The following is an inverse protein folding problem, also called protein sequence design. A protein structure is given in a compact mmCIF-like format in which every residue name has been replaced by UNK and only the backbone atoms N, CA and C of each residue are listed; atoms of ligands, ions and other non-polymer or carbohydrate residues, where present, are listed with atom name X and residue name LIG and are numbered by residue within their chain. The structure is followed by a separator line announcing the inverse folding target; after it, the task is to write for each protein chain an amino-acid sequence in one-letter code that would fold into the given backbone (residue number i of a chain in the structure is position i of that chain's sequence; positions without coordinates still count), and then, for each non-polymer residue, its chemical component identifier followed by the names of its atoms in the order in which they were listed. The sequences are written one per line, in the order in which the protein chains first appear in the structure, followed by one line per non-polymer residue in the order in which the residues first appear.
data_IF_776719153763
#
_entry.id   IF_776719153763
#
_cell.length_a   1.000
_cell.length_b   1.000
_cell.length_c   1.000
_cell.angle_alpha   90.00
_cell.angle_beta   90.00
_cell.angle_gamma   90.00
#
_symmetry.space_group_name_H-M   'P 1'
#
loop_
_entity.id
_entity.type
_entity.pdbx_description
1 polymer ?
#
# COMPACT_ATOMS: atom_id res chain seq x y z
N UNK A 1 14.51 6.90 -11.20
CA UNK A 1 13.18 6.73 -10.88
C UNK A 1 12.98 6.26 -9.52
N UNK A 2 13.19 4.95 -9.21
CA UNK A 2 12.94 4.45 -7.14
C UNK A 2 14.38 4.76 -6.96
N UNK A 3 14.46 5.26 -5.67
CA UNK A 3 15.86 5.27 -4.89
C UNK A 3 15.89 4.36 -2.96
N UNK A 4 16.20 3.12 -3.76
CA UNK A 4 16.22 2.46 -2.60
C UNK A 4 17.51 2.52 -1.41
N UNK A 5 18.16 2.93 -1.79
CA UNK A 5 19.39 3.30 -0.98
C UNK A 5 19.08 3.58 0.74
N UNK A 6 18.11 4.83 0.64
CA UNK A 6 17.59 5.47 1.79
C UNK A 6 16.52 4.44 2.58
N UNK A 7 17.08 3.29 2.78
CA UNK A 7 16.02 2.13 3.40
C UNK A 7 16.19 1.87 4.67
N UNK A 8 15.56 1.54 5.48
CA UNK A 8 15.82 1.26 6.47
C UNK A 8 14.83 -0.33 6.44
N UNK A 9 15.20 -1.40 7.29
CA UNK A 9 15.23 -2.72 7.14
C UNK A 9 14.49 -3.09 8.30
N UNK A 10 13.22 -4.10 8.77
CA UNK A 10 12.75 -4.20 9.65
C UNK A 10 12.39 -6.14 9.36
N UNK A 11 12.89 -6.60 10.88
CA UNK A 11 12.61 -8.15 10.62
C UNK A 11 10.80 -8.25 11.99
N UNK A 12 10.44 -7.34 12.68
CA UNK A 12 10.00 -7.11 13.81
C UNK A 12 8.85 -6.29 13.33
N UNK A 13 7.52 -6.82 13.63
CA UNK A 13 6.43 -7.54 13.94
C UNK A 13 6.88 -9.34 12.79
N UNK A 14 7.06 -8.27 11.41
CA UNK A 14 7.08 -9.04 10.30
C UNK A 14 7.92 -8.17 9.07
N UNK A 15 8.89 -8.60 8.43
CA UNK A 15 9.76 -7.78 7.01
C UNK A 15 9.38 -6.69 6.74
N UNK A 16 9.50 -5.63 6.74
CA UNK A 16 9.01 -4.53 6.24
C UNK A 16 10.50 -3.26 5.56
N UNK A 17 10.05 -2.28 5.24
CA UNK A 17 10.94 -1.60 4.84
C UNK A 17 10.34 -0.35 5.00
N UNK A 18 10.87 0.60 5.42
CA UNK A 18 10.89 2.39 5.12
C UNK A 18 11.81 3.13 4.36
N UNK A 19 11.42 3.73 2.95
CA UNK A 19 12.32 3.99 2.21
C UNK A 19 11.90 5.43 1.95
N UNK A 20 12.96 6.80 2.59
CA UNK A 20 12.59 7.75 2.26
C UNK A 20 13.39 8.47 0.82
N UNK A 21 12.50 9.42 0.77
CA UNK A 21 12.97 10.48 -0.61
C UNK A 21 13.00 8.96 -1.96
N UNK A 22 11.74 8.25 -2.15
CA UNK A 22 11.74 7.35 -3.10
C UNK A 22 11.74 7.68 -4.15
N UNK A 23 11.05 9.23 -4.62
CA UNK A 23 10.95 9.30 -5.97
C UNK A 23 12.12 11.09 -6.01
N UNK A 24 12.58 11.19 -7.47
CA UNK A 24 13.09 13.04 -7.34
C UNK A 24 12.42 13.64 -7.06
N UNK A 25 12.08 14.85 -6.82
CA UNK A 25 11.85 16.00 -6.22
C UNK A 25 10.51 16.28 -7.40
N UNK A 26 11.27 16.18 -8.31
CA UNK A 26 10.36 17.01 -9.66
C UNK A 26 9.19 15.96 -10.07
N UNK A 27 9.63 14.59 -10.00
CA UNK A 27 8.45 13.26 -10.47
C UNK A 27 7.43 13.45 -8.94
N UNK A 28 8.09 14.00 -7.58
CA UNK A 28 6.93 13.76 -6.48
C UNK A 28 5.74 14.63 -6.57
N UNK A 29 6.42 16.07 -6.58
CA UNK A 29 5.70 17.36 -7.32
C UNK A 29 4.77 17.14 -8.14
N UNK A 30 4.92 16.47 -9.39
CA UNK A 30 4.44 15.98 -10.31
C UNK A 30 2.99 14.93 -10.11
N UNK A 31 3.16 14.01 -9.82
CA UNK A 31 2.65 12.98 -8.78
C UNK A 31 1.76 13.74 -8.03
N UNK A 32 1.62 14.56 -6.87
CA UNK A 32 0.93 15.53 -6.29
C UNK A 32 -0.09 15.94 -7.13
N UNK A 33 0.20 16.81 -8.04
CA UNK A 33 -0.73 17.59 -9.05
C UNK A 33 -1.68 16.40 -9.61
N UNK A 34 -1.33 15.52 -10.29
CA UNK A 34 -2.02 14.52 -11.10
C UNK A 34 -2.41 13.33 -10.44
N UNK A 35 -2.09 13.58 -9.10
CA UNK A 35 -3.12 12.75 -7.95
C UNK A 35 -4.31 12.50 -8.63
N UNK A 36 -5.59 11.99 -9.38
CA UNK A 36 -6.95 12.03 -9.40
C UNK A 36 -7.98 12.30 -8.57
N UNK A 37 -9.03 13.39 -8.50
CA UNK A 37 -9.70 13.44 -7.28
C UNK A 37 -10.20 12.81 -7.86
N UNK A 38 -10.86 11.74 -6.17
CA UNK A 38 -12.25 11.27 -5.94
C UNK A 38 -13.12 11.52 -6.11
N UNK A 39 -12.95 12.87 -6.03
CA UNK A 39 -14.94 13.88 -6.00
C UNK A 39 -14.87 13.81 -7.80
N UNK A 40 -14.32 13.59 -9.00
CA UNK A 40 -14.42 13.87 -10.07
C UNK A 40 -14.02 12.65 -10.85
N UNK A 41 -13.34 11.75 -10.35
CA UNK A 41 -12.84 10.57 -11.05
C UNK A 41 -13.88 9.40 -10.47
N UNK A 42 -14.53 8.68 -11.03
CA UNK A 42 -14.87 7.23 -10.43
C UNK A 42 -13.88 6.38 -9.27
N UNK A 43 -14.02 6.63 -8.33
CA UNK A 43 -13.14 5.55 -7.18
C UNK A 43 -14.44 4.84 -7.28
N UNK A 44 -13.99 4.27 -6.50
CA UNK A 44 -15.08 3.10 -6.07
C UNK A 44 -14.40 2.20 -4.22
N UNK A 45 -15.79 1.97 -3.91
CA UNK A 45 -14.88 1.69 -2.25
C UNK A 45 -14.29 0.23 -2.45
N UNK A 46 -13.07 0.08 -1.91
CA UNK A 46 -12.97 -1.30 -1.73
C UNK A 46 -14.03 -2.07 -1.11
N UNK A 47 -13.30 -3.10 -1.34
CA UNK A 47 -14.41 -4.63 -0.75
C UNK A 47 -14.32 -4.58 0.71
N UNK A 48 -13.43 -4.26 1.22
CA UNK A 48 -13.59 -3.84 3.11
C UNK A 48 -14.54 -3.24 3.19
N UNK A 49 -14.67 -2.18 2.70
CA UNK A 49 -15.77 -1.07 2.86
C UNK A 49 -17.15 -1.32 3.07
N UNK A 50 -17.18 -2.33 1.95
CA UNK A 50 -18.76 -3.20 2.17
C UNK A 50 -19.11 -4.29 3.19
N UNK A 51 -18.32 -4.70 4.09
CA UNK A 51 -18.42 -5.73 5.08
C UNK A 51 -18.81 -4.45 6.62
N UNK A 52 -20.02 -4.52 6.56
CA UNK A 52 -20.94 -3.84 7.85
C UNK A 52 -20.30 -4.20 9.04
N UNK A 53 -20.02 -4.76 9.45
CA UNK A 53 -19.59 -5.88 10.87
C UNK A 53 -18.21 -4.78 11.35
N UNK A 54 -17.64 -4.35 11.15
CA UNK A 54 -16.06 -3.65 11.03
C UNK A 54 -15.76 -2.61 11.47
N UNK A 55 -16.88 -1.82 11.34
CA UNK A 55 -16.91 -0.29 11.16
C UNK A 55 -16.51 0.62 10.07
N UNK A 56 -16.75 2.06 9.57
CA UNK A 56 -16.85 3.26 8.50
C UNK A 56 -15.62 2.28 7.76
N UNK A 57 -15.54 1.35 6.74
CA UNK A 57 -13.87 1.35 5.97
C UNK A 57 -14.40 2.48 4.64
N UNK A 58 -14.20 4.21 5.00
CA UNK A 58 -13.96 4.72 4.02
C UNK A 58 -12.93 5.00 3.11
N UNK A 59 -12.35 3.73 2.55
CA UNK A 59 -11.23 3.66 1.63
C UNK A 59 -11.88 4.50 0.14
N UNK A 60 -11.69 4.59 -0.53
CA UNK A 60 -11.84 4.59 -2.03
C UNK A 60 -10.66 4.24 -2.83
N UNK A 61 -10.84 3.55 -3.98
CA UNK A 61 -9.67 3.24 -4.93
C UNK A 61 -9.64 3.51 -6.41
N UNK A 62 -9.66 3.72 -7.26
CA UNK A 62 -9.02 3.26 -8.45
C UNK A 62 -7.49 2.41 -8.97
N UNK A 63 -8.31 1.79 -8.99
CA UNK A 63 -7.07 0.72 -9.66
C UNK A 63 -6.72 -0.23 -10.91
N UNK A 64 -5.62 -0.74 -11.12
CA UNK A 64 -5.56 -0.97 -13.01
C UNK A 64 -6.05 -2.33 -13.46
N UNK A 65 -6.80 -3.41 -12.14
CA UNK A 65 -7.56 -4.59 -12.30
C UNK A 65 -8.89 -4.53 -12.79
N UNK A 66 -9.28 -3.81 -11.24
CA UNK A 66 -11.15 -3.83 -11.00
C UNK A 66 -11.77 -2.17 -11.59
N UNK A 67 -11.06 -0.83 -11.83
CA UNK A 67 -11.39 0.67 -12.30
C UNK A 67 -11.85 0.42 -13.61
N UNK A 68 -12.96 0.10 -14.81
CA UNK A 68 -13.01 0.49 -16.11
C UNK A 68 -12.38 1.36 -16.49
N UNK A 69 -12.30 2.62 -15.76
CA UNK A 69 -11.98 3.99 -16.07
C UNK A 69 -10.56 4.12 -15.78
N UNK A 70 -9.91 3.73 -15.54
CA UNK A 70 -8.05 3.83 -15.17
C UNK A 70 -7.09 3.68 -16.21
N UNK A 71 -7.49 3.74 -17.34
CA UNK A 71 -6.59 3.61 -18.49
C UNK A 71 -7.09 4.58 -18.86
N UNK A 72 -8.30 5.08 -18.64
CA UNK A 72 -8.24 6.73 -19.27
C UNK A 72 -8.16 8.08 -17.94
N UNK A 73 -7.95 7.48 -17.27
CA UNK A 73 -7.37 8.27 -16.15
C UNK A 73 -6.17 8.73 -16.31
N UNK A 74 -5.35 7.49 -16.16
CA UNK A 74 -3.67 7.43 -16.42
C UNK A 74 -3.50 7.84 -17.48
N UNK A 75 -4.02 7.73 -18.65
CA UNK A 75 -3.29 8.20 -20.16
C UNK A 75 -3.33 9.98 -19.75
N UNK A 76 -3.77 10.65 -19.61
CA UNK A 76 -3.89 12.02 -19.58
C UNK A 76 -3.22 12.65 -18.49
N UNK A 77 -2.47 11.70 -17.86
CA UNK A 77 -1.02 12.10 -16.50
C UNK A 77 -0.37 11.72 -16.84
N UNK A 78 0.86 12.28 -17.61
CA UNK A 78 2.19 11.82 -17.91
C UNK A 78 3.22 11.06 -17.03
N UNK A 79 3.05 11.85 -15.67
CA UNK A 79 4.28 11.22 -14.75
C UNK A 79 3.69 10.12 -14.27
N UNK A 80 2.32 10.22 -13.90
CA UNK A 80 1.21 8.70 -13.25
C UNK A 80 1.37 7.92 -14.37
N UNK A 81 1.54 7.98 -15.52
CA UNK A 81 1.55 7.07 -16.73
C UNK A 81 3.04 6.82 -16.31
N UNK A 82 4.18 6.89 -16.49
CA UNK A 82 5.66 7.13 -16.93
C UNK A 82 6.03 5.98 -15.25
N UNK A 83 5.26 6.31 -14.09
CA UNK A 83 5.28 5.60 -12.99
C UNK A 83 4.60 4.30 -12.70
N UNK A 84 3.51 4.67 -13.20
CA UNK A 84 2.63 3.24 -13.43
C UNK A 84 3.21 2.27 -14.61
N UNK A 85 3.73 2.42 -15.58
CA UNK A 85 4.59 1.60 -16.58
C UNK A 85 5.71 1.55 -15.91
N UNK A 86 6.60 1.68 -14.91
CA UNK A 86 7.77 1.40 -14.58
C UNK A 86 7.30 0.46 -13.23
N UNK A 87 6.38 0.60 -12.68
CA UNK A 87 6.18 -0.32 -11.45
C UNK A 87 5.39 -1.93 -12.32
N UNK A 88 4.96 -1.31 -13.14
CA UNK A 88 4.81 -2.82 -14.19
C UNK A 88 5.75 -3.90 -14.66
N UNK A 89 6.82 -3.15 -14.87
CA UNK A 89 8.24 -3.58 -15.78
C UNK A 89 9.03 -4.60 -14.81
N UNK A 90 9.62 -5.73 -15.42
CA UNK A 90 10.34 -6.76 -14.89
C UNK A 90 11.68 -5.80 -14.04
N UNK A 91 11.92 -4.51 -14.79
CA UNK A 91 12.99 -4.04 -13.81
C UNK A 91 12.13 -3.66 -12.51
N UNK A 92 11.52 -2.87 -12.17
CA UNK A 92 10.85 -2.99 -10.84
C UNK A 92 10.80 -4.15 -9.74
N UNK A 93 10.40 -5.43 -10.89
CA UNK A 93 10.37 -6.61 -9.89
C UNK A 93 11.64 -6.88 -9.30
N UNK A 94 12.82 -7.25 -10.59
CA UNK A 94 13.90 -7.10 -10.14
C UNK A 94 14.65 -6.35 -8.70
N UNK A 95 14.16 -4.89 -8.99
CA UNK A 95 15.14 -3.92 -7.81
C UNK A 95 14.25 -4.85 -6.92
N UNK A 96 13.15 -4.99 -6.98
CA UNK A 96 12.44 -5.26 -5.28
C UNK A 96 13.28 -6.63 -4.82
N UNK A 97 13.28 -7.64 -5.66
CA UNK A 97 14.29 -8.74 -5.70
C UNK A 97 15.45 -8.75 -5.12
N UNK A 98 16.16 -7.83 -5.59
CA UNK A 98 17.51 -7.72 -5.70
C UNK A 98 17.56 -7.22 -4.00
N UNK A 99 16.85 -6.47 -3.32
CA UNK A 99 16.55 -5.06 -2.32
C UNK A 99 16.59 -6.51 -1.23
N UNK A 100 15.22 -7.45 -1.47
CA UNK A 100 15.27 -8.44 -0.36
C UNK A 100 16.16 -9.31 -0.44
N UNK A 101 16.30 -9.83 -0.97
CA UNK A 101 17.77 -11.02 -0.97
C UNK A 101 19.40 -9.90 -0.49
N UNK A 102 19.23 -9.08 -0.56
CA UNK A 102 19.87 -7.91 0.08
C UNK A 102 19.95 -8.13 1.77
N UNK A 103 18.48 -8.49 1.90
CA UNK A 103 18.01 -8.50 3.61
C UNK A 103 17.63 -9.85 3.72
N UNK A 104 18.56 -11.07 3.06
CA UNK A 104 18.44 -12.46 3.16
C UNK A 104 17.07 -12.82 3.39
N UNK A 105 16.08 -12.48 2.45
CA UNK A 105 14.62 -12.48 1.59
C UNK A 105 14.70 -12.97 0.70
N UNK A 106 13.92 -14.38 0.35
CA UNK A 106 14.11 -14.95 -0.72
C UNK A 106 12.68 -14.96 -1.35
N UNK A 107 12.10 -14.20 -2.21
CA UNK A 107 10.91 -14.31 -2.65
C UNK A 107 10.81 -14.98 -3.98
N UNK A 108 11.93 -15.52 -4.81
CA UNK A 108 11.61 -16.19 -5.58
C UNK A 108 11.23 -17.69 -5.63
N UNK A 109 11.51 -18.34 -4.37
CA UNK A 109 11.14 -19.45 -4.18
C UNK A 109 9.30 -19.73 -3.84
N UNK A 110 9.10 -18.14 -3.62
CA UNK A 110 6.85 -18.31 -3.64
C UNK A 110 7.08 -18.78 -4.95
N UNK A 111 7.81 -18.57 -6.56
CA UNK A 111 7.13 -18.96 -7.82
C UNK A 111 6.69 -20.69 -7.94
N UNK A 112 5.57 -20.67 -8.53
CA UNK A 112 5.16 -22.19 -8.65
C UNK A 112 6.07 -22.78 -9.89
N UNK A 113 6.91 -24.27 -9.50
CA UNK A 113 7.58 -24.85 -9.95
C UNK A 113 6.59 -24.95 -11.20
N UNK A 114 7.46 -24.57 -12.27
CA UNK A 114 7.02 -24.54 -13.65
C UNK A 114 6.95 -25.86 -14.15
N UNK A 115 6.14 -26.29 -14.92
CA UNK A 115 6.31 -27.72 -15.96
C UNK A 115 7.15 -26.65 -17.40
N UNK A 116 7.90 -27.79 -17.46
CA UNK A 116 8.64 -27.69 -18.46
C UNK A 116 8.13 -27.10 -19.89
N UNK A 117 6.60 -26.63 -19.82
CA UNK A 117 5.81 -25.72 -20.97
C UNK A 117 5.85 -24.68 -20.70
N UNK A 118 6.34 -23.93 -19.56
CA UNK A 118 6.36 -22.89 -19.34
C UNK A 118 7.16 -21.82 -19.05
N UNK A 119 8.34 -22.42 -19.48
CA UNK A 119 9.60 -21.73 -18.88
C UNK A 119 9.44 -19.81 -18.94
N UNK A 120 8.91 -19.37 -19.92
CA UNK A 120 9.13 -18.10 -20.45
C UNK A 120 7.78 -17.02 -19.42
N UNK A 121 6.74 -17.77 -18.48
CA UNK A 121 5.56 -16.78 -17.89
C UNK A 121 6.12 -16.41 -16.52
N UNK A 122 5.40 -14.84 -16.50
CA UNK A 122 5.72 -14.31 -15.52
C UNK A 122 5.50 -15.26 -14.40
N UNK A 123 5.76 -15.23 -13.48
CA UNK A 123 4.72 -15.73 -11.73
C UNK A 123 4.57 -14.86 -10.97
N UNK A 124 4.40 -12.95 -11.78
CA UNK A 124 4.41 -12.06 -10.42
C UNK A 124 2.98 -11.20 -11.41
N UNK A 125 2.32 -10.46 -11.15
CA UNK A 125 1.60 -9.17 -11.69
C UNK A 125 1.86 -8.05 -10.62
N UNK A 126 1.48 -7.28 -11.23
CA UNK A 126 1.68 -5.65 -10.49
C UNK A 126 0.03 -5.00 -10.26
N UNK A 127 -0.43 -4.96 -9.05
CA UNK A 127 -1.15 -4.13 -8.82
C UNK A 127 -1.05 -3.16 -8.68
N UNK A 128 -1.49 -1.73 -9.18
CA UNK A 128 -1.56 -0.64 -9.28
C UNK A 128 -2.90 0.40 -8.73
N UNK A 129 -2.62 1.21 -7.48
CA UNK A 129 -3.91 1.89 -7.41
C UNK A 129 -3.42 3.18 -6.53
N UNK A 130 -4.55 4.06 -7.15
CA UNK A 130 -4.28 5.69 -6.17
C UNK A 130 -6.09 5.13 -5.37
N UNK A 131 -4.95 5.37 -4.14
CA UNK A 131 -6.09 5.01 -2.42
C UNK A 131 -6.40 6.81 -2.46
N UNK A 132 -7.45 6.29 -1.35
CA UNK A 132 -7.92 7.62 -1.08
C UNK A 132 -8.78 7.35 0.35
N UNK A 133 -8.36 7.55 1.41
CA UNK A 133 -9.16 7.99 2.88
C UNK A 133 -9.62 9.08 3.16
N UNK A 134 -10.77 9.46 3.50
CA UNK A 134 -11.35 10.70 4.12
C UNK A 134 -10.54 11.18 5.44
N UNK A 135 -9.77 11.67 5.69
CA UNK A 135 -9.40 12.55 7.23
C UNK A 135 -10.54 12.39 8.18
N UNK A 136 -11.67 12.34 7.87
CA UNK A 136 -12.56 12.81 8.91
C UNK A 136 -13.19 11.49 9.38
N UNK A 137 -12.63 10.98 10.16
CA UNK A 137 -13.14 9.30 10.97
C UNK A 137 -12.49 8.60 9.79
N UNK A 138 -11.98 8.39 8.95
CA UNK A 138 -11.55 7.34 7.83
C UNK A 138 -10.62 6.43 8.76
N UNK A 139 -10.71 4.84 8.48
CA UNK A 139 -9.85 3.89 8.56
C UNK A 139 -9.39 2.89 7.89
N UNK A 140 -8.64 2.01 7.85
CA UNK A 140 -8.88 0.53 7.33
C UNK A 140 -8.62 -0.32 8.99
N UNK A 141 -9.30 -0.92 9.13
CA UNK A 141 -9.16 -2.05 10.21
C UNK A 141 -7.84 -3.21 10.31
N UNK A 142 -7.64 -3.47 11.43
CA UNK A 142 -6.50 -4.66 11.35
C UNK A 142 -7.04 -5.82 10.15
N UNK A 143 -5.73 -5.65 9.55
CA UNK A 143 -5.41 -6.66 8.58
C UNK A 143 -4.41 -7.25 8.08
N UNK A 144 -4.44 -8.65 7.23
CA UNK A 144 -3.05 -9.04 6.48
C UNK A 144 -2.68 -8.89 5.72
N UNK A 145 -4.03 -7.95 4.39
CA UNK A 145 -3.77 -8.39 3.16
C UNK A 145 -4.50 -9.93 2.87
N UNK A 146 -4.56 -9.37 0.97
CA UNK A 146 -5.10 -11.06 0.51
C UNK A 146 -4.12 -11.73 0.11
N UNK A 147 -4.48 -12.98 0.23
CA UNK A 147 -3.31 -14.30 -0.02
C UNK A 147 -2.69 -14.54 -1.22
N UNK A 148 -3.18 -13.83 -2.38
CA UNK A 148 -2.33 -13.51 -3.23
C UNK A 148 -1.31 -12.50 -3.75
N UNK A 149 -1.15 -11.53 -2.32
CA UNK A 149 -0.40 -10.62 -2.40
C UNK A 149 1.29 -10.95 -1.89
N UNK A 150 2.55 -10.60 -2.23
CA UNK A 150 3.06 -11.04 -2.15
C UNK A 150 3.85 -9.76 -0.89
N UNK A 151 3.65 -8.38 -1.50
CA UNK A 151 3.93 -7.38 -1.78
C UNK A 151 3.71 -6.47 -1.44
N UNK A 152 3.59 -5.41 -0.52
CA UNK A 152 2.99 -4.25 -0.40
C UNK A 152 3.06 -3.27 -0.17
N UNK A 153 3.46 -2.18 -1.16
CA UNK A 153 4.06 -0.41 -1.22
C UNK A 153 3.05 0.64 -1.11
N UNK A 154 3.02 1.23 -0.05
CA UNK A 154 2.57 2.49 0.55
C UNK A 154 3.01 3.47 -0.14
N UNK A 155 3.12 4.40 -0.79
CA UNK A 155 3.56 5.44 -1.29
C UNK A 155 2.20 6.44 -0.77
N UNK A 156 3.00 7.61 0.59
CA UNK A 156 1.88 9.05 0.55
C UNK A 156 1.94 9.88 -0.55
N UNK A 157 1.33 10.23 -0.69
CA UNK A 157 0.53 11.51 -1.47
C UNK A 157 0.04 12.83 -1.12
N UNK A 158 1.12 13.33 -0.31
CA UNK A 158 0.78 14.73 0.84
C UNK A 158 2.00 15.72 0.44
N UNK A 159 1.23 17.16 1.10
CA UNK A 159 1.71 17.78 1.59
C UNK A 159 2.04 17.85 3.22
N UNK A 160 3.75 18.42 3.46
CA UNK A 160 4.32 18.08 4.61
C UNK A 160 3.52 18.78 5.69
N UNK A 161 2.61 20.12 5.56
CA UNK A 161 1.97 21.31 6.08
C UNK A 161 0.79 20.83 6.54
N UNK A 162 0.37 19.82 5.75
CA UNK A 162 -1.18 18.93 6.03
C UNK A 162 -1.21 17.89 6.85
N UNK A 163 -0.05 17.57 6.98
CA UNK A 163 0.56 16.36 7.93
C UNK A 163 0.28 16.75 9.82
N UNK A 164 0.79 17.72 9.70
CA UNK A 164 0.71 18.51 11.08
C UNK A 164 -0.51 18.94 11.92
N UNK A 165 -1.66 18.81 11.79
CA UNK A 165 -2.56 18.81 11.87
C UNK A 165 -4.06 17.57 12.05
N UNK A 166 -3.04 16.07 11.91
CA UNK A 166 -3.72 15.11 11.02
C UNK A 166 -3.32 13.78 11.94
N UNK A 167 -4.17 13.20 12.94
CA UNK A 167 -3.46 11.96 13.91
C UNK A 167 -4.18 10.73 13.76
N UNK A 168 -3.81 9.57 13.83
CA UNK A 168 -3.80 8.24 12.84
C UNK A 168 -3.36 8.41 11.71
N UNK A 169 -2.78 9.09 11.13
CA UNK A 169 -2.74 9.32 9.61
C UNK A 169 -1.71 8.05 9.00
N UNK A 170 -0.92 7.86 9.65
CA UNK A 170 0.33 6.78 9.64
C UNK A 170 -0.44 5.23 8.96
N UNK A 171 0.55 4.72 9.16
CA UNK A 171 0.08 2.77 9.28
C UNK A 171 0.83 2.23 10.34
N UNK A 172 0.14 1.97 11.51
CA UNK A 172 0.22 0.84 12.86
C UNK A 172 0.47 -0.07 12.25
N UNK A 173 2.10 -0.92 12.67
CA UNK A 173 2.28 -2.68 12.41
C UNK A 173 2.03 -2.65 13.82
N UNK A 174 0.86 -4.13 14.13
CA UNK A 174 0.48 -4.91 14.75
C UNK A 174 0.59 -6.23 14.62
N UNK A 175 0.55 -6.74 16.20
CA UNK A 175 0.47 -8.21 16.30
C UNK A 175 -0.76 -8.46 16.78
N UNK A 176 -1.05 -9.64 16.54
CA UNK A 176 -2.59 -10.04 17.15
C UNK A 176 -2.27 -10.66 18.94
N UNK A 177 -3.25 -10.56 19.75
CA UNK A 177 -3.07 -10.70 21.36
C UNK A 177 -3.88 -12.32 21.28
N UNK A 178 -5.11 -12.01 20.27
CA UNK A 178 -5.70 -13.59 20.53
C UNK A 178 -5.42 -14.31 19.83
N UNK A 179 -4.74 -15.98 20.47
CA UNK A 179 -4.21 -16.78 19.37
C UNK A 179 -5.27 -17.18 18.26
N UNK A 180 -6.61 -16.58 18.08
CA UNK A 180 -7.45 -16.95 17.10
C UNK A 180 -7.33 -16.34 15.78
N UNK A 181 -6.48 -15.14 15.88
CA UNK A 181 -6.30 -14.30 14.53
C UNK A 181 -4.64 -14.28 15.11
N UNK A 182 -3.66 -14.82 15.50
CA UNK A 182 -2.31 -14.95 14.75
C UNK A 182 -1.71 -15.43 13.76
N UNK A 183 -2.31 -16.54 12.88
CA UNK A 183 -2.56 -17.23 11.91
C UNK A 183 -3.47 -16.41 10.67
N UNK A 184 -3.64 -15.97 10.61
CA UNK A 184 -4.69 -14.74 9.31
C UNK A 184 -4.61 -14.58 7.98
N UNK A 185 -3.83 -15.91 7.61
CA UNK A 185 -3.12 -15.63 6.14
C UNK A 185 -4.48 -15.59 5.21
N UNK A 186 -5.38 -15.54 5.55
CA UNK A 186 -6.71 -15.40 4.65
C UNK A 186 -7.34 -14.18 4.85
N UNK A 187 -6.66 -12.95 5.10
CA UNK A 187 -6.64 -11.61 5.53
C UNK A 187 -8.52 -11.44 6.02
N UNK A 188 -8.62 -12.21 7.36
CA UNK A 188 -9.78 -12.08 8.03
C UNK A 188 -9.45 -10.88 9.08
N UNK A 189 -10.37 -9.36 8.89
CA UNK A 189 -10.70 -8.38 9.89
C UNK A 189 -10.39 -8.38 11.40
N UNK A 190 -9.31 -8.14 11.95
CA UNK A 190 -9.40 -8.43 13.45
C UNK A 190 -9.96 -7.26 14.43
N UNK A 191 -10.70 -7.78 15.33
CA UNK A 191 -10.81 -6.40 16.16
C UNK A 191 -9.91 -5.98 17.30
N UNK A 192 -9.79 -4.66 16.82
CA UNK A 192 -9.38 -3.77 17.43
C UNK A 192 -8.36 -4.20 18.69
N UNK A 193 -9.42 -4.92 19.59
CA UNK A 193 -9.11 -4.93 20.81
C UNK A 193 -8.39 -6.05 21.17
N UNK A 194 -7.96 -6.83 20.22
CA UNK A 194 -7.20 -8.12 19.66
C UNK A 194 -5.63 -8.23 19.43
N UNK A 195 -5.56 -7.02 19.18
CA UNK A 195 -4.24 -6.55 18.49
C UNK A 195 -3.59 -5.59 19.24
N UNK A 196 -2.16 -5.56 19.12
CA UNK A 196 -0.95 -4.51 20.07
C UNK A 196 -0.40 -3.54 19.01
N UNK A 197 -0.57 -2.33 18.99
CA UNK A 197 0.31 -2.00 18.33
C UNK A 197 2.00 -1.83 18.66
N UNK A 198 2.85 -2.43 17.96
CA UNK A 198 4.17 -2.67 18.08
C UNK A 198 5.22 -1.70 17.60
N UNK A 199 4.87 -0.94 15.99
CA UNK A 199 4.91 0.12 15.66
C UNK A 199 4.37 1.04 14.85
N UNK A 200 4.10 2.39 15.18
CA UNK A 200 3.69 3.41 14.27
C UNK A 200 4.59 4.13 12.98
N UNK A 201 3.97 3.51 11.77
CA UNK A 201 5.07 4.35 10.70
C UNK A 201 4.07 6.06 10.29
N UNK A 202 4.46 6.59 10.38
CA UNK A 202 4.38 8.20 10.12
C UNK A 202 4.09 7.74 8.24
N UNK A 203 3.41 8.60 8.19
CA UNK A 203 2.78 9.31 6.75
C UNK A 203 3.46 10.41 6.17
N UNK A 204 4.84 10.43 5.77
CA UNK A 204 5.43 11.34 5.53
C UNK A 204 5.77 11.26 3.78
N UNK A 205 5.66 12.24 3.48
CA UNK A 205 5.65 12.99 1.82
C UNK A 205 6.86 12.05 0.93
N UNK A 206 7.31 11.68 0.12
CA UNK A 206 7.86 11.46 -0.65
C UNK A 206 8.55 9.54 -0.01
N UNK A 207 7.90 9.01 0.56
CA UNK A 207 7.70 8.07 1.62
C UNK A 207 7.44 6.78 1.00
N UNK A 208 8.04 5.64 1.18
CA UNK A 208 7.52 4.71 0.78
C UNK A 208 7.33 3.62 2.27
N UNK A 209 6.54 2.70 2.56
CA UNK A 209 6.45 1.67 3.24
C UNK A 209 5.94 0.07 2.26
N UNK A 210 7.10 -0.55 2.72
CA UNK A 210 7.31 -1.81 2.11
C UNK A 210 6.88 -2.82 2.74
N UNK A 211 5.63 -3.90 2.95
CA UNK A 211 6.14 -5.01 3.57
C UNK A 211 5.50 -6.12 2.76
N UNK A 212 6.17 -7.13 3.48
CA UNK A 212 5.92 -8.48 3.05
C UNK A 212 4.65 -9.15 3.80
N UNK A 213 3.82 -9.64 2.75
CA UNK A 213 2.84 -10.28 3.17
C UNK A 213 3.15 -11.96 3.80
N UNK A 214 2.56 -12.02 5.07
CA UNK A 214 3.06 -13.18 5.85
C UNK A 214 1.49 -13.44 6.61
N UNK A 215 1.89 -14.42 7.13
CA UNK A 215 0.30 -14.95 7.86
C UNK A 215 0.11 -13.60 8.75
N UNK A 216 0.61 -13.23 9.84
CA UNK A 216 0.84 -12.29 10.94
C UNK A 216 1.11 -11.12 10.26
N UNK A 217 1.68 -10.71 9.05
CA UNK A 217 1.59 -8.71 9.06
C UNK A 217 0.55 -8.26 8.85
N UNK A 218 0.04 -8.64 9.94
CA UNK A 218 -1.21 -7.32 10.55
C UNK A 218 -1.04 -5.89 10.64
N UNK A 219 -1.93 -5.21 9.98
CA UNK A 219 -1.64 -3.69 9.92
C UNK A 219 -2.46 -2.92 9.93
N UNK A 220 -3.01 -1.53 10.07
CA UNK A 220 -4.37 -0.50 10.26
C UNK A 220 -4.11 0.61 9.76
N UNK A 221 -5.06 1.45 9.69
CA UNK A 221 -4.82 3.06 9.36
C UNK A 221 -6.05 3.25 10.12
N UNK A 222 -5.62 4.37 11.08
CA UNK A 222 -6.30 5.30 12.05
C UNK A 222 -7.27 4.36 13.27
N UNK A 223 -8.22 5.29 13.67
CA UNK A 223 -9.32 6.36 12.77
C UNK A 223 -8.48 7.43 12.68
N UNK A 224 -8.51 8.15 11.80
CA UNK A 224 -7.98 9.36 11.25
C UNK A 224 -8.37 10.41 12.00
N UNK A 225 -8.02 11.40 12.90
CA UNK A 225 -8.37 12.21 13.47
C UNK A 225 -7.91 13.87 13.13
N UNK A 226 -9.28 14.61 11.94
CA UNK A 226 -8.74 16.08 11.54
C UNK A 226 -9.02 17.10 12.80
N UNK A 227 -8.56 17.98 12.53
CA UNK A 227 -9.29 19.25 12.96
C UNK A 227 -10.20 20.44 11.79
N UNK A 228 -10.63 21.17 12.14
CA UNK A 228 -11.49 21.88 11.07
C UNK A 228 -11.42 22.10 9.66
N UNK A 229 -9.78 22.46 10.01
CA UNK A 229 -9.42 23.36 8.68
C UNK A 229 -9.03 21.32 7.90
N UNK A 230 -8.46 20.41 8.21
CA UNK A 230 -7.92 19.39 7.50
C UNK A 230 -9.52 17.96 7.59
N UNK A 231 -10.57 18.32 7.78
CA UNK A 231 -11.65 17.83 7.82
C UNK A 231 -12.36 17.62 5.96
N UNK A 232 -12.17 18.02 5.25
CA UNK A 232 -11.91 18.26 4.08
C UNK A 232 -11.25 17.37 3.34
N UNK A 233 -10.25 17.10 3.74
CA UNK A 233 -8.80 16.16 3.42
C UNK A 233 -8.78 14.82 3.28
N UNK A 234 -8.35 14.38 2.22
CA UNK A 234 -8.34 12.72 1.94
C UNK A 234 -6.32 12.24 2.32
N UNK A 235 -6.25 11.42 2.96
CA UNK A 235 -5.11 10.42 3.07
C UNK A 235 -5.36 9.99 1.64
N UNK A 236 -4.33 10.73 0.46
CA UNK A 236 -3.68 9.73 -0.51
C UNK A 236 -2.54 9.33 -0.56
N UNK A 237 -2.70 7.84 -1.38
CA UNK A 237 -1.42 7.15 -1.73
C UNK A 237 -1.22 6.49 -3.51
N UNK A 238 -0.18 6.03 -3.49
CA UNK A 238 -0.27 5.31 -4.34
C UNK A 238 0.02 3.94 -3.79
N UNK A 239 -0.61 2.49 -4.24
CA UNK A 239 0.04 1.23 -3.53
C UNK A 239 -0.08 0.30 -4.66
N UNK A 240 1.25 0.09 -4.45
CA UNK A 240 1.58 -0.97 -5.36
C UNK A 240 1.89 -2.01 -4.96
N UNK A 241 1.01 -3.54 -5.26
CA UNK A 241 1.49 -4.48 -4.82
C UNK A 241 2.20 -5.51 -6.02
N UNK A 242 2.73 -6.34 -5.45
CA UNK A 242 3.45 -7.72 -6.26
C UNK A 242 2.42 -8.71 -5.90
N UNK A 243 2.01 -9.26 -7.05
CA UNK A 243 1.14 -10.02 -6.90
C UNK A 243 1.07 -11.47 -7.43
N UNK A 244 0.47 -12.63 -6.82
CA UNK A 244 1.04 -14.26 -7.44
C UNK A 244 -0.30 -13.97 -8.52
N UNK A 245 0.11 -14.79 -9.55
CA UNK A 245 -0.63 -15.40 -10.66
C UNK A 245 -1.52 -16.15 -10.35
#
# INVERSE_FOLDING_TARGET
MINLKNSEFFYDPYPFAIVKNIFEKEIYDDLKKEFPDPNDTKFHPSDYSKKKDIGKFNKFQLDNFLSENFNDVIKNRKTSKLIYNFFKSEKFINIIDEFLISNHINIRSLKKKKSWKNFFRKNFKVYFEFSSIPCDGGFIAPHTDSPYKIITCVMPIIDKDEISNLKGIGTSMLEATNIKYKYNYLNQAVPVSDTREIKYINFLPNQMLMFIKTYNSLHCVGPIESTSLTKSLNRKSIIVCIVKE
#
